data_IF_666657645889
#
_entry.id   IF_666657645889
#
_cell.length_a   1.000
_cell.length_b   1.000
_cell.length_c   1.000
_cell.angle_alpha   90.00
_cell.angle_beta   90.00
_cell.angle_gamma   90.00
#
_symmetry.space_group_name_H-M   'P 1'
#
loop_
_entity.id
_entity.type
_entity.pdbx_description
1 polymer ?
#
# COMPACT_ATOMS: atom_id res chain seq x y z
N UNK A 1 -20.91 -15.33 -66.76
CA UNK A 1 -20.25 -15.24 -65.98
C UNK A 1 -19.77 -14.42 -64.91
N UNK A 2 -20.58 -14.20 -63.84
CA UNK A 2 -20.93 -13.38 -62.57
C UNK A 2 -20.20 -13.70 -61.61
N UNK A 3 -19.39 -12.62 -61.49
CA UNK A 3 -18.10 -12.56 -60.56
C UNK A 3 -19.15 -11.67 -59.01
N UNK A 4 -19.48 -12.44 -58.45
CA UNK A 4 -19.84 -11.96 -57.04
C UNK A 4 -18.68 -11.44 -56.13
N UNK A 5 -18.48 -10.08 -56.01
CA UNK A 5 -17.44 -8.96 -55.18
C UNK A 5 -17.74 -9.53 -53.41
N UNK A 6 -17.70 -10.06 -52.57
CA UNK A 6 -18.07 -10.21 -51.39
C UNK A 6 -16.85 -9.27 -50.66
N UNK A 7 -17.60 -8.31 -49.96
CA UNK A 7 -16.71 -7.27 -49.14
C UNK A 7 -16.92 -7.53 -47.85
N UNK A 8 -15.76 -7.50 -47.08
CA UNK A 8 -15.39 -8.17 -45.61
C UNK A 8 -16.57 -6.53 -44.89
N UNK A 9 -17.35 -7.44 -44.16
CA UNK A 9 -17.79 -6.32 -43.14
C UNK A 9 -17.15 -6.70 -42.52
N UNK A 10 -16.27 -5.07 -41.87
CA UNK A 10 -15.84 -5.30 -40.77
C UNK A 10 -16.52 -4.77 -39.34
N UNK A 11 -16.91 -5.78 -38.31
CA UNK A 11 -17.74 -5.28 -37.51
C UNK A 11 -16.69 -4.71 -36.31
N UNK A 12 -17.33 -3.51 -36.49
CA UNK A 12 -16.45 -2.29 -35.49
C UNK A 12 -17.10 -2.34 -34.48
N UNK A 13 -16.93 -2.51 -33.10
CA UNK A 13 -17.50 -2.67 -31.88
C UNK A 13 -17.42 -1.71 -31.54
N UNK A 14 -18.84 -1.16 -31.71
CA UNK A 14 -18.79 0.51 -30.94
C UNK A 14 -18.65 0.46 -29.23
N UNK A 15 -17.91 0.56 -28.84
CA UNK A 15 -17.63 0.61 -27.43
C UNK A 15 -18.94 1.81 -26.13
N UNK A 16 -19.72 1.45 -26.47
CA UNK A 16 -21.06 2.30 -25.93
C UNK A 16 -20.38 2.79 -24.44
N UNK A 17 -20.21 3.38 -23.55
CA UNK A 17 -20.21 4.11 -23.02
C UNK A 17 -21.20 4.47 -21.55
N UNK A 18 -21.13 3.95 -20.76
CA UNK A 18 -22.43 4.37 -19.47
C UNK A 18 -22.90 5.79 -19.94
N UNK A 19 -22.35 6.50 -19.76
CA UNK A 19 -22.57 7.89 -20.26
C UNK A 19 -23.65 7.73 -21.87
N UNK A 20 -22.97 7.22 -22.81
CA UNK A 20 -23.68 6.92 -23.81
C UNK A 20 -25.62 6.36 -23.62
N UNK A 21 -25.75 5.41 -23.02
CA UNK A 21 -26.45 5.01 -22.44
C UNK A 21 -27.51 5.39 -22.07
N UNK A 22 -27.10 6.63 -20.56
CA UNK A 22 -27.63 7.21 -19.72
C UNK A 22 -28.24 8.84 -20.76
N UNK A 23 -27.69 9.30 -21.95
CA UNK A 23 -28.03 10.24 -22.84
C UNK A 23 -28.64 10.12 -24.08
N UNK A 24 -28.67 9.19 -24.61
CA UNK A 24 -29.26 8.35 -25.79
C UNK A 24 -30.98 9.08 -25.47
N UNK A 25 -31.83 9.66 -24.94
CA UNK A 25 -32.67 9.75 -24.38
C UNK A 25 -32.94 11.42 -24.82
N UNK A 26 -31.78 11.92 -24.94
CA UNK A 26 -31.93 13.48 -25.15
C UNK A 26 -32.77 14.26 -23.53
N UNK A 27 -32.93 13.90 -22.66
CA UNK A 27 -33.41 14.51 -21.36
C UNK A 27 -32.08 14.75 -20.64
N UNK A 28 -31.22 14.33 -20.82
CA UNK A 28 -29.58 14.47 -19.53
C UNK A 28 -28.43 15.07 -20.38
N UNK A 29 -28.35 16.01 -19.34
CA UNK A 29 -27.14 16.45 -20.50
C UNK A 29 -25.31 16.65 -19.15
N UNK A 30 -24.82 15.43 -19.47
CA UNK A 30 -23.76 15.37 -18.38
C UNK A 30 -22.48 15.79 -18.97
N UNK A 31 -22.17 17.01 -18.21
CA UNK A 31 -20.87 17.67 -18.12
C UNK A 31 -19.45 17.25 -17.42
N UNK A 32 -19.22 16.54 -17.91
CA UNK A 32 -18.02 15.88 -17.26
C UNK A 32 -15.94 16.58 -18.10
N UNK A 33 -15.94 17.03 -16.78
CA UNK A 33 -14.57 17.24 -17.00
C UNK A 33 -13.68 16.31 -17.75
N UNK A 34 -13.11 16.35 -18.97
CA UNK A 34 -11.90 16.02 -20.19
C UNK A 34 -10.71 15.11 -19.35
N UNK A 35 -10.67 15.83 -17.97
CA UNK A 35 -9.73 14.63 -17.20
C UNK A 35 -10.66 13.00 -16.67
N UNK A 36 -11.59 13.27 -16.47
CA UNK A 36 -12.55 11.68 -16.20
C UNK A 36 -12.86 11.50 -17.35
N UNK A 37 -13.21 11.50 -17.89
CA UNK A 37 -13.59 11.38 -20.05
C UNK A 37 -12.18 9.73 -20.18
N UNK A 38 -10.45 10.82 -20.27
CA UNK A 38 -9.33 9.90 -20.44
C UNK A 38 -9.26 8.62 -19.30
N UNK A 39 -10.44 8.44 -18.08
CA UNK A 39 -9.98 7.46 -17.57
C UNK A 39 -10.86 6.44 -17.57
N UNK A 40 -12.23 7.03 -18.62
CA UNK A 40 -13.28 5.66 -18.80
C UNK A 40 -12.84 5.15 -19.85
N UNK A 41 -12.13 6.06 -21.10
CA UNK A 41 -11.37 5.32 -21.95
C UNK A 41 -11.18 3.66 -21.75
N UNK A 42 -10.66 2.69 -22.39
CA UNK A 42 -9.82 1.43 -22.09
C UNK A 42 -8.60 1.71 -22.58
N UNK A 43 -7.70 1.90 -21.89
CA UNK A 43 -6.03 2.19 -22.05
C UNK A 43 -5.83 0.77 -22.44
N UNK A 44 -5.42 0.67 -23.58
CA UNK A 44 -4.68 -0.65 -24.05
C UNK A 44 -3.41 -0.35 -24.11
N UNK A 45 -2.92 -0.54 -22.47
CA UNK A 45 -1.67 -0.29 -22.40
C UNK A 45 -1.34 -1.74 -21.32
N UNK A 46 0.13 -2.17 -21.55
CA UNK A 46 0.15 -3.67 -20.71
C UNK A 46 -0.20 -3.13 -19.30
N UNK A 47 -0.77 -4.15 -18.69
CA UNK A 47 -1.15 -3.92 -17.06
C UNK A 47 0.22 -4.23 -16.13
N UNK A 48 1.13 -3.17 -15.97
CA UNK A 48 2.22 -2.73 -15.00
C UNK A 48 0.98 -2.82 -13.78
N UNK A 49 1.39 -3.65 -12.95
CA UNK A 49 0.76 -4.16 -11.76
C UNK A 49 0.78 -2.95 -10.72
N UNK A 50 -0.53 -2.01 -10.48
CA UNK A 50 -0.21 -0.95 -9.76
C UNK A 50 -1.21 -1.34 -8.86
N UNK A 51 -0.65 -2.06 -7.81
CA UNK A 51 -1.16 -2.09 -6.44
C UNK A 51 -0.15 -1.32 -5.48
N UNK A 52 -0.51 0.10 -6.10
CA UNK A 52 0.37 1.54 -5.28
C UNK A 52 -0.48 2.12 -4.68
N UNK A 53 -1.66 1.76 -4.10
CA UNK A 53 -2.00 2.56 -2.93
C UNK A 53 -1.30 2.91 -1.69
N UNK A 54 -0.22 2.62 -1.80
CA UNK A 54 0.86 3.02 -0.77
C UNK A 54 0.14 4.36 -0.17
N UNK A 55 -0.65 4.37 0.79
CA UNK A 55 -0.49 5.35 2.03
C UNK A 55 1.06 5.47 2.30
N UNK A 56 1.42 6.89 1.54
CA UNK A 56 2.89 7.30 2.11
C UNK A 56 2.68 7.68 3.55
N UNK A 57 2.30 6.90 4.79
CA UNK A 57 2.87 7.14 6.12
C UNK A 57 3.88 7.51 6.18
N UNK A 58 3.87 8.86 6.63
CA UNK A 58 5.05 9.78 7.23
C UNK A 58 5.61 8.80 7.80
N UNK A 59 7.26 8.51 6.99
CA UNK A 59 8.27 8.64 7.48
C UNK A 59 9.19 9.64 7.35
N UNK A 60 9.55 9.49 9.03
CA UNK A 60 10.65 10.42 9.32
C UNK A 60 11.77 10.21 8.60
N UNK A 61 12.10 11.39 7.81
CA UNK A 61 12.89 11.24 6.63
C UNK A 61 15.01 11.13 6.94
N UNK A 62 14.94 9.97 6.94
CA UNK A 62 16.67 9.79 6.70
C UNK A 62 16.78 9.28 5.62
N UNK A 63 17.94 9.67 5.19
CA UNK A 63 18.12 9.46 3.53
C UNK A 63 18.30 7.94 3.47
N UNK A 64 17.59 6.80 2.76
CA UNK A 64 17.76 5.71 2.50
C UNK A 64 18.29 4.96 1.41
N UNK A 65 19.97 4.70 1.73
CA UNK A 65 20.87 4.61 0.22
C UNK A 65 20.26 2.76 -0.14
N UNK A 66 19.51 1.76 0.62
CA UNK A 66 18.90 1.20 -0.04
C UNK A 66 18.03 0.35 0.88
N UNK A 67 17.71 -0.76 0.25
CA UNK A 67 16.64 -2.14 0.83
C UNK A 67 17.50 -3.18 0.80
N UNK A 68 17.28 -3.95 2.16
CA UNK A 68 18.36 -5.47 1.90
C UNK A 68 17.41 -6.10 2.74
N UNK A 69 17.86 -7.24 3.01
CA UNK A 69 16.54 -8.72 3.14
C UNK A 69 17.25 -8.39 4.92
N UNK A 70 16.73 -8.58 6.00
CA UNK A 70 16.88 -8.23 7.40
C UNK A 70 16.20 -8.68 8.35
N UNK A 71 15.86 -7.83 9.17
CA UNK A 71 14.85 -8.13 10.57
C UNK A 71 14.54 -7.07 10.78
N UNK A 72 13.06 -7.11 11.17
CA UNK A 72 12.77 -5.63 12.65
C UNK A 72 11.90 -6.72 13.27
N UNK A 73 11.13 -5.59 14.29
CA UNK A 73 10.75 -5.83 15.77
C UNK A 73 9.25 -5.76 15.60
N UNK A 74 8.18 -6.70 15.33
CA UNK A 74 6.90 -6.49 15.12
C UNK A 74 6.55 -6.30 16.50
N UNK A 75 5.67 -5.21 17.14
CA UNK A 75 5.39 -4.47 18.59
C UNK A 75 3.57 -4.87 18.32
N UNK A 76 3.14 -4.74 17.23
CA UNK A 76 1.65 -4.67 17.55
C UNK A 76 1.25 -5.49 15.76
N UNK A 77 -0.13 -5.89 16.17
CA UNK A 77 -0.69 -6.07 14.72
C UNK A 77 -2.02 -7.03 15.19
N UNK A 78 -2.89 -5.88 14.47
CA UNK A 78 -4.59 -6.15 15.04
C UNK A 78 -5.56 -5.74 13.55
N UNK A 79 -6.32 -6.06 13.05
CA UNK A 79 -7.30 -6.61 12.12
C UNK A 79 -8.50 -5.63 12.26
N UNK A 80 -8.89 -5.07 13.42
CA UNK A 80 -9.73 -4.61 13.49
C UNK A 80 -9.82 -2.63 12.93
N UNK A 81 -10.88 -2.91 11.96
CA UNK A 81 -11.16 -1.94 10.68
C UNK A 81 -11.41 -0.13 11.71
N UNK A 82 -11.52 -0.48 12.45
CA UNK A 82 -12.06 1.31 13.59
C UNK A 82 -10.60 1.69 13.60
N UNK A 83 -10.08 0.76 14.89
CA UNK A 83 -9.25 1.32 16.11
C UNK A 83 -7.71 0.65 15.88
N UNK A 84 -7.45 -0.25 14.64
CA UNK A 84 -6.56 -0.60 15.04
C UNK A 84 -5.18 -0.08 13.98
N UNK A 85 -5.65 1.04 13.14
CA UNK A 85 -4.99 2.68 12.31
C UNK A 85 -4.09 3.22 13.60
N UNK A 86 -5.41 3.49 14.45
CA UNK A 86 -4.96 4.96 15.86
C UNK A 86 -4.43 4.56 16.93
N UNK A 87 -4.35 2.70 16.97
CA UNK A 87 -3.54 1.84 18.03
C UNK A 87 -2.48 1.99 17.44
N UNK A 88 -1.66 1.35 16.61
CA UNK A 88 -0.90 1.43 15.98
C UNK A 88 0.53 2.51 15.87
N UNK A 89 -0.99 3.75 15.87
CA UNK A 89 -0.25 5.51 15.52
C UNK A 89 0.20 5.89 17.01
N UNK A 90 -0.67 5.53 17.67
CA UNK A 90 -0.71 5.56 19.23
C UNK A 90 0.88 5.24 19.74
N UNK A 91 0.93 3.60 19.55
CA UNK A 91 2.09 2.62 19.62
C UNK A 91 3.48 3.35 19.34
N UNK A 92 3.28 3.71 18.25
CA UNK A 92 4.18 3.92 17.19
C UNK A 92 5.13 5.95 17.69
N UNK A 93 4.02 6.42 18.45
CA UNK A 93 4.78 7.89 18.85
C UNK A 93 5.27 7.63 20.12
N UNK A 94 4.36 6.79 21.58
CA UNK A 94 5.17 6.01 22.27
C UNK A 94 6.51 5.72 22.82
N UNK A 95 6.79 4.96 21.58
CA UNK A 95 8.18 4.14 21.21
C UNK A 95 9.19 4.63 20.58
N UNK A 96 8.43 6.24 19.89
CA UNK A 96 9.32 6.56 19.13
C UNK A 96 9.82 7.12 19.84
N UNK A 97 9.49 8.25 21.12
CA UNK A 97 9.40 9.11 22.04
C UNK A 97 10.56 8.81 22.70
N UNK A 98 10.64 6.71 23.25
CA UNK A 98 11.60 6.30 24.42
C UNK A 98 12.72 5.92 23.42
N UNK A 99 12.55 6.13 22.12
CA UNK A 99 13.44 5.11 21.11
C UNK A 99 13.67 5.61 20.37
N UNK A 100 14.40 7.05 20.41
CA UNK A 100 14.53 7.82 18.97
C UNK A 100 15.56 7.43 17.63
N UNK A 101 16.37 6.37 18.03
CA UNK A 101 17.25 5.54 17.42
C UNK A 101 16.69 4.76 17.00
N UNK A 102 15.23 3.94 16.86
CA UNK A 102 15.11 3.16 16.31
C UNK A 102 13.84 3.63 14.94
N UNK A 103 14.19 3.49 13.75
CA UNK A 103 12.99 3.92 13.06
C UNK A 103 11.67 3.10 12.99
N UNK A 104 10.36 3.55 13.36
CA UNK A 104 8.92 2.81 13.54
C UNK A 104 8.42 3.27 12.05
N UNK A 105 7.53 1.84 12.07
CA UNK A 105 7.21 1.84 10.56
C UNK A 105 5.72 1.24 11.08
N UNK A 106 4.08 1.97 11.00
CA UNK A 106 3.01 1.64 10.60
C UNK A 106 2.77 1.30 9.54
N UNK A 107 2.51 0.16 9.20
CA UNK A 107 2.02 -0.55 7.63
C UNK A 107 0.64 -1.04 7.45
N UNK A 108 -0.39 -1.09 6.31
CA UNK A 108 -1.13 -1.84 6.38
C UNK A 108 -1.08 -3.17 5.59
N UNK A 109 -0.99 -4.14 5.86
CA UNK A 109 -1.04 -5.43 4.98
C UNK A 109 -2.43 -6.68 5.24
N UNK A 110 -3.15 -6.08 4.38
CA UNK A 110 -4.53 -6.71 4.33
C UNK A 110 -4.67 -8.32 5.17
N UNK A 111 -5.43 -8.27 6.45
CA UNK A 111 -6.48 -7.08 6.98
C UNK A 111 -5.87 -6.48 7.88
N UNK A 112 -4.39 -7.09 8.00
CA UNK A 112 -4.06 -6.27 9.28
C UNK A 112 -3.36 -4.79 9.59
N UNK A 113 -3.61 -4.12 10.32
CA UNK A 113 -2.85 -3.03 11.07
C UNK A 113 -1.29 -3.26 11.55
N UNK A 114 0.08 -3.51 11.03
CA UNK A 114 1.21 -3.62 11.76
C UNK A 114 1.98 -2.35 12.46
N UNK A 115 2.35 -2.62 13.72
CA UNK A 115 3.44 -2.07 13.75
C UNK A 115 4.88 -2.32 14.13
N UNK A 116 6.29 -2.25 13.29
CA UNK A 116 7.45 -2.47 13.17
C UNK A 116 8.39 -1.63 13.68
N UNK A 117 9.39 -1.74 14.21
CA UNK A 117 10.25 -0.89 15.09
C UNK A 117 11.93 -1.68 14.55
N UNK A 118 12.54 -0.60 13.93
CA UNK A 118 13.73 -1.13 13.54
C UNK A 118 14.02 -1.58 12.47
N UNK A 119 15.57 -1.90 11.51
CA UNK A 119 16.25 -2.45 10.99
C UNK A 119 17.57 -2.46 10.99
N UNK A 120 17.18 -4.11 11.12
CA UNK A 120 18.48 -4.79 11.51
C UNK A 120 18.84 -5.91 10.85
N UNK A 121 20.06 -5.53 10.37
CA UNK A 121 20.58 -6.63 9.26
C UNK A 121 20.67 -7.79 9.96
N UNK A 122 20.93 -8.26 11.19
CA UNK A 122 21.08 -9.92 11.88
C UNK A 122 20.09 -9.91 12.62
N UNK A 123 19.21 -11.35 12.93
CA UNK A 123 18.70 -11.61 13.87
C UNK A 123 19.03 -11.62 15.56
N UNK A 124 20.29 -11.01 15.60
CA UNK A 124 20.90 -11.07 16.77
C UNK A 124 20.44 -9.61 17.39
N UNK A 125 20.63 -8.58 16.24
CA UNK A 125 20.46 -7.42 16.70
C UNK A 125 19.25 -7.22 16.94
N UNK A 126 18.23 -7.53 16.33
CA UNK A 126 16.77 -7.82 16.38
C UNK A 126 16.51 -8.33 17.44
N UNK A 127 16.82 -9.22 17.94
CA UNK A 127 16.40 -10.21 19.26
C UNK A 127 17.06 -9.36 20.54
N UNK A 128 17.77 -8.43 20.99
CA UNK A 128 18.35 -7.55 21.60
C UNK A 128 17.53 -6.15 21.83
N UNK A 129 17.23 -5.89 20.50
CA UNK A 129 16.09 -4.73 20.77
C UNK A 129 14.55 -5.15 20.67
N UNK A 130 14.22 -6.14 20.82
CA UNK A 130 13.02 -7.11 21.58
C UNK A 130 13.04 -7.15 22.57
N UNK A 131 14.16 -7.69 23.29
CA UNK A 131 14.55 -7.45 24.71
C UNK A 131 14.60 -6.03 25.32
N UNK A 132 15.06 -4.78 24.81
CA UNK A 132 15.13 -3.84 25.21
C UNK A 132 13.36 -3.15 25.19
N UNK A 133 12.48 -3.79 24.10
CA UNK A 133 11.28 -3.31 24.18
C UNK A 133 10.46 -4.07 24.94
N UNK A 134 10.49 -5.13 25.39
CA UNK A 134 9.65 -6.30 26.26
C UNK A 134 9.81 -5.48 27.62
N UNK A 135 11.26 -5.07 28.03
CA UNK A 135 11.93 -4.94 29.44
C UNK A 135 11.09 -3.02 29.48
N UNK A 136 11.09 -2.32 28.77
CA UNK A 136 10.52 -0.96 28.29
C UNK A 136 8.89 -1.12 27.90
N UNK A 137 8.56 -1.98 27.81
CA UNK A 137 7.15 -1.89 27.77
C UNK A 137 6.32 -3.25 27.97
N UNK A 138 5.87 -3.72 29.43
CA UNK A 138 5.62 -4.87 29.49
C UNK A 138 4.22 -5.39 28.91
N UNK A 139 3.30 -4.07 29.09
CA UNK A 139 2.00 -4.14 28.52
C UNK A 139 2.13 -4.90 26.80
N UNK A 140 3.30 -4.78 26.14
CA UNK A 140 3.25 -5.29 24.90
C UNK A 140 3.88 -6.24 24.50
N UNK A 141 5.08 -6.72 26.09
CA UNK A 141 5.79 -7.80 25.82
C UNK A 141 5.28 -9.46 24.96
N UNK A 142 4.04 -9.64 24.77
CA UNK A 142 3.39 -10.79 24.43
C UNK A 142 3.31 -10.61 22.83
N UNK A 143 3.28 -9.62 22.05
CA UNK A 143 3.05 -8.89 20.81
C UNK A 143 4.24 -9.40 20.14
N UNK A 144 5.33 -8.52 21.12
CA UNK A 144 7.20 -8.55 20.64
C UNK A 144 7.27 -9.53 19.93
N UNK A 145 7.60 -9.65 18.76
CA UNK A 145 8.26 -10.95 17.75
C UNK A 145 9.11 -10.13 16.82
N UNK A 146 10.38 -10.65 16.70
CA UNK A 146 11.01 -10.64 15.54
C UNK A 146 10.55 -11.23 14.22
N UNK A 147 10.66 -10.40 13.20
CA UNK A 147 10.06 -10.63 11.81
C UNK A 147 11.63 -10.39 10.64
N UNK A 148 11.20 -11.51 9.84
CA UNK A 148 12.59 -11.32 8.47
C UNK A 148 11.50 -10.13 7.86
N UNK A 149 11.78 -8.97 6.97
CA UNK A 149 11.50 -7.94 6.33
C UNK A 149 12.59 -7.06 5.73
N UNK A 150 12.27 -6.35 4.92
CA UNK A 150 12.60 -5.45 3.70
C UNK A 150 13.30 -4.70 4.33
N UNK A 151 14.70 -4.26 4.85
CA UNK A 151 15.26 -3.36 5.78
C UNK A 151 16.02 -2.33 5.03
N UNK A 152 15.54 -1.23 5.29
CA UNK A 152 16.79 -0.03 5.10
C UNK A 152 17.57 0.42 5.41
N UNK A 153 18.65 0.46 4.65
CA UNK A 153 20.05 0.70 4.29
C UNK A 153 21.06 2.17 5.10
N UNK A 154 20.98 2.55 6.46
CA UNK A 154 21.25 3.35 6.79
C UNK A 154 23.20 3.67 7.28
N UNK A 155 23.54 4.20 5.57
CA UNK A 155 25.25 4.31 6.38
C UNK A 155 25.44 5.81 6.82
#
# INVERSE_FOLDING_TARGET
MLLASTSPIKAETEVVTIVDHITSGNSNAINQPEKLLKRLLPVTTPVEDETKDREKEDQTTRPVNGRMAGYRVQVFSDNNARTAKNEARSKQRVISSRFPNYQTYVMYTSPYWRLKVGDFKTQKEANAAADELRKAFPSYSKEIRVVRDRVNIHE
#
